data_IF_659562138993
#
_entry.id   IF_659562138993
#
_cell.length_a   1.000
_cell.length_b   1.000
_cell.length_c   1.000
_cell.angle_alpha   90.00
_cell.angle_beta   90.00
_cell.angle_gamma   90.00
#
_symmetry.space_group_name_H-M   'P 1'
#
loop_
_entity.id
_entity.type
_entity.pdbx_description
1 polymer ?
#
# COMPACT_ATOMS: atom_id res chain seq x y z
N UNK A 1 -12.85 2.63 7.79
CA UNK A 1 -11.39 3.76 7.30
C UNK A 1 -10.72 3.21 6.05
N UNK A 2 -10.43 3.23 5.15
CA UNK A 2 -9.55 3.58 3.71
C UNK A 2 -8.65 4.73 3.80
N UNK A 3 -8.05 4.41 2.56
CA UNK A 3 -7.23 5.10 1.65
C UNK A 3 -7.98 5.80 0.18
N UNK A 4 -8.00 6.73 -0.06
CA UNK A 4 -8.67 6.84 -1.46
C UNK A 4 -7.66 6.71 -2.27
N UNK A 5 -7.46 5.89 -3.25
CA UNK A 5 -6.46 5.80 -4.45
C UNK A 5 -7.11 5.62 -5.66
N UNK A 6 -6.93 7.35 -6.44
CA UNK A 6 -7.29 7.71 -7.37
C UNK A 6 -6.61 7.30 -9.22
N UNK A 7 -6.75 6.67 -9.81
CA UNK A 7 -5.98 6.16 -11.12
C UNK A 7 -6.51 6.75 -12.08
N UNK A 8 -6.19 7.88 -12.65
CA UNK A 8 -6.97 8.13 -14.04
C UNK A 8 -8.47 9.07 -13.27
N UNK A 9 -9.36 7.97 -14.36
CA UNK A 9 -10.66 8.21 -13.55
C UNK A 9 -11.50 7.39 -12.96
N UNK A 10 -10.59 6.24 -12.02
CA UNK A 10 -10.97 5.36 -11.48
C UNK A 10 -10.35 5.71 -10.07
N UNK A 11 -11.62 5.37 -8.99
CA UNK A 11 -10.80 5.65 -7.15
C UNK A 11 -11.53 3.63 -6.99
N UNK A 12 -10.37 3.54 -6.25
CA UNK A 12 -10.09 2.56 -5.25
C UNK A 12 -9.93 2.51 -4.19
N UNK A 13 -10.99 1.82 -3.37
CA UNK A 13 -10.50 1.99 -1.54
C UNK A 13 -9.23 0.71 -1.43
N UNK A 14 -8.83 1.52 -0.38
CA UNK A 14 -7.33 0.45 0.06
C UNK A 14 -7.39 0.28 1.72
N UNK A 15 -6.98 -0.90 2.19
CA UNK A 15 -6.90 -1.47 3.43
C UNK A 15 -6.73 -2.47 3.29
N UNK A 16 -5.80 -2.73 4.60
CA UNK A 16 -5.44 -3.97 4.96
C UNK A 16 -5.90 -4.72 5.89
N UNK A 17 -7.16 -5.44 6.05
CA UNK A 17 -7.55 -6.32 6.89
C UNK A 17 -6.52 -7.21 7.53
N UNK A 18 -6.86 -7.53 8.58
CA UNK A 18 -5.75 -8.69 9.31
C UNK A 18 -5.73 -9.88 7.98
N UNK A 19 -6.68 -10.62 7.68
CA UNK A 19 -6.10 -11.31 6.74
C UNK A 19 -5.46 -11.26 5.61
N UNK A 20 -5.91 -9.99 5.20
CA UNK A 20 -4.98 -9.67 3.99
C UNK A 20 -3.47 -9.01 4.34
N UNK A 21 -3.44 -8.53 5.84
CA UNK A 21 -1.88 -8.44 6.49
C UNK A 21 -1.05 -9.97 6.35
N UNK A 22 -1.98 -10.61 6.92
CA UNK A 22 -1.17 -12.17 6.74
C UNK A 22 -0.77 -12.72 5.56
N UNK A 23 -1.66 -12.24 4.72
CA UNK A 23 -1.41 -13.36 3.12
C UNK A 23 -0.64 -11.88 2.82
N UNK A 24 -0.43 -10.84 3.07
CA UNK A 24 0.96 -10.04 2.33
C UNK A 24 2.02 -10.35 2.73
N UNK A 25 2.05 -10.66 4.25
CA UNK A 25 3.16 -11.37 4.89
C UNK A 25 4.03 -12.29 4.15
N UNK A 26 2.96 -13.50 3.63
CA UNK A 26 3.52 -14.97 2.98
C UNK A 26 3.78 -14.55 1.55
N UNK A 27 3.68 -13.29 0.73
CA UNK A 27 3.58 -12.93 -0.37
C UNK A 27 4.82 -12.02 -0.62
N UNK A 28 5.49 -11.35 0.82
CA UNK A 28 6.53 -10.86 0.62
C UNK A 28 7.84 -11.30 1.59
N UNK A 29 7.37 -12.16 2.09
CA UNK A 29 8.43 -13.18 3.14
C UNK A 29 8.99 -12.58 4.14
N UNK A 30 8.21 -11.23 4.72
CA UNK A 30 8.82 -10.56 5.84
C UNK A 30 7.28 -9.70 6.42
N UNK A 31 7.74 -9.40 7.82
CA UNK A 31 6.85 -8.63 8.32
C UNK A 31 6.84 -6.94 7.43
N UNK A 32 5.62 -6.56 6.92
CA UNK A 32 5.40 -5.53 5.70
C UNK A 32 5.82 -4.45 6.50
N UNK A 33 6.52 -3.98 7.35
CA UNK A 33 7.31 -2.36 8.17
C UNK A 33 8.72 -3.24 7.65
N UNK A 34 9.08 -4.15 7.50
CA UNK A 34 10.80 -4.32 6.95
C UNK A 34 10.99 -4.17 5.90
N UNK A 35 9.95 -3.75 4.73
CA UNK A 35 10.46 -3.06 3.85
C UNK A 35 11.27 -1.50 3.64
N UNK A 36 10.87 -1.18 4.80
CA UNK A 36 11.73 -0.08 4.62
C UNK A 36 13.07 0.22 5.88
N UNK A 37 13.34 -1.04 6.06
CA UNK A 37 14.76 -1.57 6.56
C UNK A 37 15.79 -0.85 6.42
N UNK A 38 16.10 -1.00 4.85
CA UNK A 38 16.89 -0.22 3.93
C UNK A 38 16.43 1.18 3.25
N UNK A 39 17.00 2.10 4.57
CA UNK A 39 16.59 3.39 3.94
C UNK A 39 17.39 4.27 2.97
N UNK A 40 18.19 3.38 1.68
CA UNK A 40 18.63 4.19 0.90
C UNK A 40 17.92 3.46 -0.15
N UNK A 41 17.19 2.43 -0.58
CA UNK A 41 16.68 2.10 -1.47
C UNK A 41 15.38 2.01 -1.50
N UNK A 42 14.47 2.06 -2.36
CA UNK A 42 13.01 1.80 -2.31
C UNK A 42 12.83 0.24 -2.27
N UNK A 43 11.67 0.36 -1.53
CA UNK A 43 11.20 -1.59 -1.88
C UNK A 43 10.88 -1.91 -3.58
N UNK A 44 10.97 -3.27 -3.59
CA UNK A 44 11.54 -3.53 -5.30
C UNK A 44 9.59 -2.97 -5.77
N UNK A 45 9.85 -3.01 -6.71
CA UNK A 45 8.47 -3.04 -7.54
C UNK A 45 7.34 -3.66 -7.11
N UNK A 46 7.94 -5.24 -7.22
CA UNK A 46 7.25 -6.53 -6.83
C UNK A 46 6.55 -6.08 -5.29
N UNK A 47 7.32 -5.64 -4.82
CA UNK A 47 6.89 -5.36 -3.45
C UNK A 47 5.67 -4.64 -3.38
N UNK A 48 5.84 -3.36 -4.28
CA UNK A 48 4.82 -2.37 -4.03
C UNK A 48 3.73 -2.71 -4.71
N UNK A 49 3.57 -3.35 -5.50
CA UNK A 49 2.31 -3.67 -6.25
C UNK A 49 1.45 -5.06 -5.70
N UNK A 50 2.15 -5.74 -4.76
CA UNK A 50 1.59 -6.70 -3.90
C UNK A 50 1.02 -6.20 -2.74
N UNK A 51 2.03 -4.96 -2.44
CA UNK A 51 0.88 -4.39 -1.46
C UNK A 51 -0.34 -3.66 -2.09
N UNK A 52 -0.18 -3.55 -2.73
CA UNK A 52 -1.31 -2.64 -4.02
C UNK A 52 -2.52 -3.54 -3.79
N UNK A 53 -2.13 -5.04 -4.52
CA UNK A 53 -2.96 -5.81 -4.83
C UNK A 53 -3.81 -6.31 -3.51
N UNK A 54 -2.74 -6.15 -2.47
CA UNK A 54 -3.59 -6.70 -1.41
C UNK A 54 -4.57 -6.12 -0.68
N UNK A 55 -4.05 -4.57 -0.70
CA UNK A 55 -4.67 -3.82 -0.05
C UNK A 55 -6.01 -3.40 -0.90
N UNK A 56 -6.12 -3.97 -2.12
CA UNK A 56 -7.50 -3.74 -2.66
C UNK A 56 -8.18 -4.62 -2.35
N UNK A 57 -8.61 -6.01 -1.61
CA UNK A 57 -8.85 -6.81 -1.77
C UNK A 57 -10.52 -6.89 -1.14
N UNK A 58 -10.03 -5.98 -0.01
CA UNK A 58 -11.34 -6.13 0.89
C UNK A 58 -12.22 -5.24 0.46
N UNK A 59 -12.22 -3.75 -0.52
CA UNK A 59 -13.19 -3.02 -0.83
C UNK A 59 -13.42 -3.20 -2.33
N UNK A 60 -12.61 -3.61 -2.99
CA UNK A 60 -12.58 -3.35 -4.37
C UNK A 60 -12.99 -5.59 -5.34
N UNK A 61 -14.22 -5.65 -5.83
CA UNK A 61 -14.50 -6.91 -6.28
C UNK A 61 -13.39 -7.25 -7.21
N UNK A 62 -13.05 -8.44 -7.19
CA UNK A 62 -12.15 -9.36 -8.73
C UNK A 62 -11.38 -8.32 -9.02
N UNK A 63 -10.30 -7.97 -8.09
CA UNK A 63 -9.22 -7.17 -8.83
C UNK A 63 -8.29 -8.26 -8.51
N UNK A 64 -7.78 -8.39 -9.87
CA UNK A 64 -6.67 -10.14 -9.43
C UNK A 64 -5.11 -8.87 -9.48
N UNK A 65 -4.18 -9.89 -9.56
CA UNK A 65 -2.87 -9.60 -9.48
C UNK A 65 -2.36 -8.77 -10.49
N UNK A 66 -2.98 -9.33 -11.48
CA UNK A 66 -1.91 -9.05 -13.15
C UNK A 66 -2.69 -7.28 -13.54
N UNK A 67 -4.26 -7.55 -12.68
CA UNK A 67 -5.17 -6.04 -12.81
C UNK A 67 -4.40 -5.16 -11.92
N UNK A 68 -3.56 -5.26 -10.52
CA UNK A 68 -2.95 -4.32 -9.97
C UNK A 68 -1.97 -3.90 -10.52
N UNK A 69 -1.10 -5.10 -11.69
CA UNK A 69 0.08 -4.39 -11.86
C UNK A 69 -0.35 -3.85 -13.48
N UNK A 70 -1.46 -3.86 -14.22
CA UNK A 70 -2.24 -2.86 -14.83
C UNK A 70 -2.01 -1.37 -13.88
N UNK A 71 -2.93 -1.52 -13.01
CA UNK A 71 -3.02 -0.26 -12.17
C UNK A 71 -2.04 0.64 -11.93
N UNK A 72 -1.36 -0.15 -11.34
CA UNK A 72 0.20 0.81 -10.96
C UNK A 72 1.38 0.86 -11.98
N UNK A 73 0.57 0.62 -13.25
CA UNK A 73 1.49 1.41 -14.68
C UNK A 73 0.43 2.30 -14.92
N UNK A 74 -0.65 2.33 -14.99
CA UNK A 74 -1.51 3.72 -15.17
C UNK A 74 -0.99 4.40 -14.09
N UNK A 75 -0.93 4.52 -12.58
CA UNK A 75 -0.47 4.99 -11.88
C UNK A 75 1.10 5.79 -12.19
N UNK A 76 1.68 5.22 -12.61
CA UNK A 76 2.98 5.63 -12.77
C UNK A 76 3.23 6.57 -14.42
N UNK A 77 2.23 6.34 -14.94
CA UNK A 77 2.48 7.58 -15.59
C UNK A 77 1.76 9.01 -15.50
N UNK A 78 1.24 9.07 -14.03
CA UNK A 78 1.12 10.88 -13.69
C UNK A 78 1.66 10.25 -12.43
N UNK A 79 2.62 9.75 -11.84
CA UNK A 79 3.17 9.41 -10.32
C UNK A 79 4.59 8.69 -10.32
N UNK A 80 5.18 8.73 -9.64
CA UNK A 80 6.41 8.18 -9.67
C UNK A 80 6.17 7.43 -8.69
N UNK A 81 7.20 5.85 -8.65
CA UNK A 81 7.42 5.10 -7.60
C UNK A 81 7.47 5.46 -6.48
N UNK A 82 8.71 6.37 -6.00
CA UNK A 82 8.90 7.65 -4.76
C UNK A 82 7.07 7.56 -4.54
N UNK A 83 6.71 8.63 -5.10
CA UNK A 83 5.47 8.85 -4.38
C UNK A 83 4.60 7.75 -4.03
N UNK A 84 4.48 6.82 -4.46
CA UNK A 84 4.03 5.44 -4.31
C UNK A 84 4.19 4.87 -2.82
N UNK A 85 5.39 5.43 -1.72
CA UNK A 85 5.59 5.25 -0.56
C UNK A 85 4.95 6.20 0.23
N UNK A 86 4.16 7.18 0.22
CA UNK A 86 3.08 7.56 0.89
C UNK A 86 2.23 6.86 0.56
N UNK A 87 1.35 6.48 -0.27
CA UNK A 87 0.67 5.82 -0.21
C UNK A 87 0.71 4.49 0.57
N UNK A 88 1.67 3.50 0.26
CA UNK A 88 1.89 2.55 1.34
C UNK A 88 1.98 3.09 2.99
N UNK A 89 2.44 4.23 3.42
CA UNK A 89 2.25 5.19 4.78
C UNK A 89 0.79 4.75 4.85
N UNK A 90 0.07 5.92 4.09
CA UNK A 90 -1.52 5.51 4.63
C UNK A 90 -2.21 4.63 4.44
N UNK A 91 -1.43 3.72 3.56
CA UNK A 91 -2.09 1.78 3.84
C UNK A 91 -1.92 1.83 4.92
N UNK A 92 -0.87 1.68 5.60
CA UNK A 92 -0.38 1.33 6.86
C UNK A 92 -0.92 1.50 8.22
N UNK A 93 -1.16 3.23 7.87
CA UNK A 93 -1.95 4.04 9.07
C UNK A 93 -3.00 3.26 9.14
N UNK A 94 -4.13 3.22 8.14
CA UNK A 94 -5.61 3.06 8.41
C UNK A 94 -5.80 1.94 8.57
N UNK A 95 -4.94 0.88 8.24
CA UNK A 95 -4.53 -0.47 8.50
C UNK A 95 -4.23 -0.88 10.41
N UNK A 96 -4.06 0.06 11.03
CA UNK A 96 -3.34 -0.34 11.99
C UNK A 96 -2.15 -0.70 12.24
N UNK A 97 -1.44 -0.72 11.24
CA UNK A 97 0.17 -1.42 11.35
C UNK A 97 1.28 -0.32 12.05
N UNK A 98 0.52 0.85 11.79
CA UNK A 98 1.75 2.13 12.27
C UNK A 98 0.54 2.92 12.97
N UNK A 99 0.75 3.98 13.85
CA UNK A 99 0.22 4.92 14.41
C UNK A 99 0.27 6.36 13.59
N UNK A 100 -0.43 6.84 13.72
CA UNK A 100 -1.07 8.60 13.12
C UNK A 100 0.09 9.19 13.68
N UNK A 101 0.76 10.08 12.85
CA UNK A 101 1.69 11.58 13.19
C UNK A 101 1.59 12.30 14.48
N UNK A 102 0.09 12.36 14.51
CA UNK A 102 -0.35 13.26 15.02
C UNK A 102 -0.13 13.31 16.51
N UNK A 103 -0.24 11.94 16.99
CA UNK A 103 0.32 11.85 18.65
C UNK A 103 1.79 12.20 18.61
N UNK A 104 2.78 12.40 17.71
CA UNK A 104 3.78 12.46 17.78
C UNK A 104 4.36 14.36 17.81
N UNK A 105 3.36 14.69 17.78
CA UNK A 105 3.46 16.23 17.64
C UNK A 105 3.04 16.61 18.85
N UNK A 106 1.93 15.66 19.59
CA UNK A 106 1.53 16.12 21.00
C UNK A 106 2.40 16.40 22.20
N UNK A 107 3.72 15.41 21.64
CA UNK A 107 4.28 14.95 22.82
C UNK A 107 5.49 16.48 22.53
N UNK A 108 5.51 17.13 22.09
CA UNK A 108 6.00 18.18 21.49
C UNK A 108 5.03 19.60 22.67
#
# INVERSE_FOLDING_TARGET
MYVDFNVKEKNYKLRLATRNIVALEKAIGCNPLSIFNNSEELPPITTMVTILFHSMQKFNHGISLTDAYDIFDEYLEEHSATDFISVILDIYKVSGIIREDKEVEEKN
#
